data_IF_239811533038
#
_entry.id   IF_239811533038
#
_cell.length_a   1.000
_cell.length_b   1.000
_cell.length_c   1.000
_cell.angle_alpha   90.00
_cell.angle_beta   90.00
_cell.angle_gamma   90.00
#
_symmetry.space_group_name_H-M   'P 1'
#
loop_
_entity.id
_entity.type
_entity.pdbx_description
1 polymer ?
#
# COMPACT_ATOMS: atom_id res chain seq x y z
N UNK A 1 -11.49 -75.39 1.12
CA UNK A 1 -10.89 -74.19 0.50
C UNK A 1 -11.29 -72.62 1.24
N UNK A 2 -10.95 -72.15 2.42
CA UNK A 2 -11.25 -71.04 2.77
C UNK A 2 -10.40 -69.72 2.67
N UNK A 3 -10.94 -69.16 1.64
CA UNK A 3 -10.28 -68.24 0.90
C UNK A 3 -10.49 -66.99 1.81
N UNK A 4 -9.32 -66.27 3.15
CA UNK A 4 -9.37 -65.43 3.39
C UNK A 4 -9.15 -64.03 3.02
N UNK A 5 -10.27 -62.83 3.31
CA UNK A 5 -10.54 -61.83 2.47
C UNK A 5 -9.87 -60.44 3.62
N UNK A 6 -8.74 -60.26 2.96
CA UNK A 6 -8.14 -59.26 4.05
C UNK A 6 -8.37 -57.91 3.27
N UNK A 7 -9.43 -57.21 3.69
CA UNK A 7 -10.00 -56.06 3.65
C UNK A 7 -8.69 -54.96 3.86
N UNK A 8 -8.15 -54.02 2.59
CA UNK A 8 -6.82 -53.34 2.80
C UNK A 8 -8.08 -51.66 2.73
N UNK A 9 -7.91 -51.52 4.24
CA UNK A 9 -8.54 -50.43 4.57
C UNK A 9 -7.55 -49.07 4.14
N UNK A 10 -7.81 -48.22 2.96
CA UNK A 10 -7.11 -47.09 2.31
C UNK A 10 -7.71 -46.05 2.67
N UNK A 11 -6.09 -45.47 3.77
CA UNK A 11 -6.61 -44.38 4.53
C UNK A 11 -6.25 -43.24 3.54
N UNK A 12 -7.56 -42.73 3.36
CA UNK A 12 -7.36 -41.52 2.42
C UNK A 12 -6.97 -39.89 3.39
N UNK A 13 -5.46 -39.87 3.40
CA UNK A 13 -5.04 -38.82 3.98
C UNK A 13 -4.99 -37.62 3.40
N UNK A 14 -6.24 -36.89 4.29
CA UNK A 14 -6.64 -35.50 4.02
C UNK A 14 -5.08 -35.09 4.12
N UNK A 15 -4.92 -34.37 3.13
CA UNK A 15 -3.93 -33.20 2.96
C UNK A 15 -4.75 -32.14 3.51
N UNK A 16 -4.25 -31.47 4.70
CA UNK A 16 -5.07 -30.03 5.10
C UNK A 16 -3.69 -29.75 4.54
N UNK A 17 -4.20 -29.03 3.66
CA UNK A 17 -3.21 -28.11 2.99
C UNK A 17 -2.72 -27.04 4.12
N UNK A 18 -1.53 -26.77 3.66
CA UNK A 18 -0.87 -26.09 5.01
C UNK A 18 -1.06 -24.47 4.44
N UNK A 19 -2.06 -24.03 5.08
CA UNK A 19 -2.49 -22.69 4.84
C UNK A 19 -1.15 -21.64 4.79
N UNK A 20 -0.85 -22.04 3.40
CA UNK A 20 0.77 -21.23 3.25
C UNK A 20 0.71 -19.58 3.28
N UNK A 21 1.67 -19.26 4.47
CA UNK A 21 1.35 -18.01 5.34
C UNK A 21 1.84 -16.54 3.81
N UNK A 22 0.99 -16.14 4.04
CA UNK A 22 1.22 -15.03 2.70
C UNK A 22 1.12 -13.57 3.07
N UNK A 23 2.53 -13.00 2.38
CA UNK A 23 2.78 -11.30 2.63
C UNK A 23 1.74 -10.75 2.01
N UNK A 24 0.74 -9.62 1.68
CA UNK A 24 0.18 -9.17 0.43
C UNK A 24 0.36 -7.96 0.34
N UNK A 25 1.97 -7.25 0.75
CA UNK A 25 1.81 -5.96 -0.04
C UNK A 25 2.89 -4.95 1.22
N UNK A 26 3.15 -3.80 0.26
CA UNK A 26 3.80 -2.85 1.37
C UNK A 26 4.45 -1.85 0.94
N UNK A 27 5.19 -0.61 1.65
CA UNK A 27 5.57 0.38 0.98
C UNK A 27 6.57 0.89 2.14
N UNK A 28 7.32 1.56 2.04
CA UNK A 28 8.01 2.22 3.27
C UNK A 28 8.76 3.62 2.53
N UNK A 29 8.26 4.39 3.23
CA UNK A 29 9.24 6.37 2.65
C UNK A 29 9.89 6.49 4.45
N UNK A 30 10.74 7.27 4.04
CA UNK A 30 11.65 7.97 4.67
C UNK A 30 11.87 9.82 4.70
N UNK A 31 12.29 9.84 6.15
CA UNK A 31 12.82 11.50 6.12
C UNK A 31 13.47 11.64 6.81
N UNK A 32 14.66 12.45 6.91
CA UNK A 32 16.01 12.81 7.64
C UNK A 32 15.08 13.99 8.67
N UNK A 33 15.62 13.54 10.23
CA UNK A 33 15.29 14.11 11.72
C UNK A 33 16.42 15.26 11.73
N UNK A 34 17.52 14.51 12.54
CA UNK A 34 18.69 15.24 13.03
C UNK A 34 20.01 14.59 12.83
N UNK A 35 20.65 15.34 12.44
CA UNK A 35 22.28 14.37 12.03
C UNK A 35 21.75 13.36 11.11
N UNK A 36 21.70 12.48 11.55
CA UNK A 36 22.12 10.61 10.59
C UNK A 36 20.80 9.97 10.84
N UNK A 37 19.81 10.74 12.00
CA UNK A 37 18.67 9.92 11.93
C UNK A 37 17.62 10.12 11.30
N UNK A 38 16.49 9.46 10.83
CA UNK A 38 16.26 8.55 10.22
C UNK A 38 14.89 8.44 10.34
N UNK A 39 13.51 8.74 10.06
CA UNK A 39 12.05 8.47 10.13
C UNK A 39 11.60 7.94 9.33
N UNK A 40 11.42 6.60 9.41
CA UNK A 40 10.68 5.64 8.56
C UNK A 40 9.43 5.45 8.92
N UNK A 41 8.82 5.63 8.22
CA UNK A 41 6.99 5.40 7.84
C UNK A 41 7.21 4.28 7.03
N UNK A 42 6.31 2.64 7.68
CA UNK A 42 5.81 2.00 6.39
C UNK A 42 4.20 1.24 6.67
N UNK A 43 3.70 0.69 5.94
CA UNK A 43 2.53 0.49 5.65
C UNK A 43 3.24 -1.45 5.11
N UNK A 44 2.10 -2.13 5.36
CA UNK A 44 2.14 -3.49 5.67
C UNK A 44 0.52 -4.46 5.50
N UNK A 45 0.45 -5.44 4.20
CA UNK A 45 -0.63 -6.29 4.67
C UNK A 45 -0.17 -7.40 4.42
N UNK A 46 -1.06 -8.31 5.29
CA UNK A 46 -0.84 -10.08 5.42
C UNK A 46 -2.25 -10.92 4.97
N UNK A 47 -2.09 -11.90 4.90
CA UNK A 47 -3.16 -12.65 5.01
C UNK A 47 -3.79 -12.89 6.15
N UNK A 48 -5.38 -12.91 6.79
CA UNK A 48 -5.46 -12.68 8.29
C UNK A 48 -5.07 -13.74 9.05
N UNK A 49 -4.28 -13.20 10.21
CA UNK A 49 -3.81 -14.10 11.25
C UNK A 49 -2.48 -14.24 10.73
N UNK A 50 -1.75 -13.77 10.02
CA UNK A 50 -0.11 -14.74 9.72
C UNK A 50 0.59 -13.07 9.55
N UNK A 51 0.57 -11.90 9.59
CA UNK A 51 0.76 -11.07 9.97
C UNK A 51 1.13 -10.59 11.57
N UNK A 52 1.44 -9.33 12.10
CA UNK A 52 1.27 -9.32 13.41
C UNK A 52 0.08 -9.08 15.20
N UNK A 53 -0.69 -9.83 13.98
CA UNK A 53 -2.10 -10.21 14.50
C UNK A 53 -3.59 -9.37 14.73
N UNK A 54 -3.23 -8.26 13.59
CA UNK A 54 -4.56 -7.64 13.70
C UNK A 54 -6.01 -7.89 13.05
N UNK A 55 -6.88 -7.55 13.80
CA UNK A 55 -7.70 -8.17 13.81
C UNK A 55 -9.21 -7.12 13.88
N UNK A 56 -10.17 -7.00 14.22
CA UNK A 56 -11.41 -6.57 13.89
C UNK A 56 -11.73 -5.33 15.11
N UNK A 57 -11.59 -6.28 15.72
CA UNK A 57 -11.57 -5.76 17.54
C UNK A 57 -10.22 -5.00 17.55
N UNK A 58 -9.31 -5.43 17.28
CA UNK A 58 -7.66 -4.73 17.17
C UNK A 58 -7.77 -3.13 16.82
N UNK A 59 -8.47 -2.78 15.86
CA UNK A 59 -8.30 -1.85 14.68
C UNK A 59 -7.90 -0.54 15.79
N UNK A 60 -6.86 0.57 15.43
CA UNK A 60 -6.69 1.51 16.15
C UNK A 60 -5.35 1.21 17.20
N UNK A 61 -5.35 -0.35 17.62
CA UNK A 61 -4.09 -0.51 18.51
C UNK A 61 -3.14 -1.19 18.24
N UNK A 62 -1.99 -1.21 18.91
CA UNK A 62 -0.70 -1.77 18.86
C UNK A 62 -0.66 -3.02 18.53
N UNK A 63 0.16 -4.01 17.26
CA UNK A 63 0.33 -5.64 17.23
C UNK A 63 1.27 -6.08 16.94
N UNK A 64 1.77 -6.56 18.02
CA UNK A 64 2.93 -7.16 18.00
C UNK A 64 3.41 -8.69 17.78
N UNK A 65 2.60 -9.50 17.44
CA UNK A 65 2.32 -10.73 17.31
C UNK A 65 3.48 -11.13 16.75
N UNK A 66 3.96 -12.93 16.95
CA UNK A 66 4.97 -13.37 16.15
C UNK A 66 4.35 -13.38 14.73
N UNK A 67 5.02 -13.07 13.89
CA UNK A 67 4.87 -12.88 12.56
C UNK A 67 5.59 -14.18 12.30
N UNK A 68 4.82 -15.16 11.12
CA UNK A 68 5.14 -16.51 11.25
C UNK A 68 6.00 -16.80 10.05
N UNK A 69 7.32 -16.46 9.97
CA UNK A 69 7.80 -16.90 9.11
C UNK A 69 9.43 -16.39 9.47
N UNK A 70 10.47 -16.79 8.07
CA UNK A 70 12.10 -16.65 8.59
C UNK A 70 12.72 -15.34 8.60
N UNK A 71 11.63 -14.59 8.42
CA UNK A 71 12.19 -12.96 8.82
C UNK A 71 11.07 -11.89 9.20
N UNK A 72 11.30 -11.30 10.40
CA UNK A 72 10.21 -10.40 11.11
C UNK A 72 10.91 -8.88 10.99
N UNK A 73 11.85 -8.67 10.78
CA UNK A 73 12.39 -7.32 10.75
C UNK A 73 13.11 -6.45 9.64
N UNK A 74 12.87 -5.36 9.74
CA UNK A 74 13.37 -4.62 8.85
C UNK A 74 14.98 -4.44 9.12
N UNK A 75 16.49 -4.72 8.10
CA UNK A 75 17.57 -4.66 8.04
C UNK A 75 17.50 -3.40 6.78
N UNK A 76 19.04 -3.07 7.63
CA UNK A 76 19.80 -2.44 6.52
C UNK A 76 20.71 -3.37 6.01
N UNK A 77 20.54 -3.67 4.66
CA UNK A 77 21.14 -4.61 4.06
C UNK A 77 22.27 -4.08 2.68
N UNK A 78 22.54 -2.89 2.85
CA UNK A 78 23.55 -2.52 2.04
C UNK A 78 24.33 -1.36 2.76
N UNK A 79 25.38 -0.51 2.24
CA UNK A 79 26.31 0.40 3.22
C UNK A 79 26.21 0.08 4.81
N UNK A 80 25.52 -0.57 5.44
CA UNK A 80 25.68 -0.73 6.90
C UNK A 80 26.79 -1.91 7.46
N UNK A 81 27.56 -1.72 8.50
CA UNK A 81 28.54 -2.96 8.64
C UNK A 81 27.49 -4.39 9.66
N UNK A 82 27.31 -5.16 8.93
CA UNK A 82 27.23 -6.39 9.86
C UNK A 82 25.30 -6.54 9.86
N UNK A 83 24.63 -6.16 8.47
CA UNK A 83 23.62 -6.06 8.22
C UNK A 83 22.50 -6.02 9.28
N UNK A 84 22.59 -5.04 10.04
CA UNK A 84 21.46 -5.13 11.44
C UNK A 84 20.12 -4.79 11.26
N UNK A 85 19.41 -5.34 12.77
CA UNK A 85 17.90 -4.96 12.35
C UNK A 85 17.68 -3.56 12.62
N UNK A 86 17.45 -3.05 11.78
CA UNK A 86 16.96 -1.57 12.64
C UNK A 86 15.35 -1.16 12.85
N UNK A 87 14.53 -2.18 12.38
CA UNK A 87 13.08 -2.24 12.88
C UNK A 87 12.45 -3.60 13.11
N UNK A 88 11.73 -3.55 14.12
CA UNK A 88 10.91 -4.58 13.79
C UNK A 88 9.49 -4.78 12.69
N UNK A 89 8.72 -5.38 12.43
CA UNK A 89 7.33 -5.69 11.75
C UNK A 89 6.15 -5.17 12.05
N UNK A 90 5.90 -4.80 13.59
CA UNK A 90 4.81 -4.82 14.35
C UNK A 90 4.31 -3.29 14.26
N UNK A 91 2.60 -3.12 14.33
CA UNK A 91 2.69 -2.25 14.08
C UNK A 91 1.41 -1.83 14.66
N UNK A 92 0.79 -0.89 14.04
CA UNK A 92 -0.85 -0.34 14.76
C UNK A 92 -1.57 -0.74 13.61
N UNK A 93 -2.99 -1.72 13.95
CA UNK A 93 -3.71 -2.20 12.85
C UNK A 93 -4.82 -1.05 12.95
N UNK A 94 -4.58 -1.21 11.16
CA UNK A 94 -5.64 -0.51 10.32
C UNK A 94 -6.33 -0.31 10.12
N UNK A 95 -6.84 -2.05 9.44
CA UNK A 95 -7.72 -3.05 9.46
C UNK A 95 -7.52 -4.68 8.77
N UNK A 96 -8.77 -5.60 8.98
CA UNK A 96 -8.64 -6.59 9.14
C UNK A 96 -10.05 -6.88 8.79
N UNK A 97 -10.25 -8.02 8.18
CA UNK A 97 -11.33 -8.69 7.29
C UNK A 97 -10.79 -10.21 7.62
N UNK A 98 -11.62 -10.88 8.10
CA UNK A 98 -11.34 -12.33 8.51
C UNK A 98 -12.80 -13.06 7.05
N UNK A 99 -13.22 -12.76 6.61
CA UNK A 99 -13.85 -12.97 5.97
C UNK A 99 -13.24 -13.14 4.37
N UNK A 100 -12.90 -12.21 4.25
CA UNK A 100 -11.64 -11.48 2.94
C UNK A 100 -10.29 -11.92 3.52
N UNK A 101 -9.76 -12.30 4.55
CA UNK A 101 -8.75 -13.41 5.13
C UNK A 101 -7.61 -11.92 4.54
N UNK A 102 -7.73 -11.26 5.02
CA UNK A 102 -6.89 -9.75 5.15
C UNK A 102 -6.51 -9.02 6.57
N UNK A 103 -5.78 -8.66 6.92
CA UNK A 103 -4.99 -7.49 7.74
C UNK A 103 -3.71 -7.01 6.79
N UNK A 104 -4.20 -5.75 7.69
CA UNK A 104 -3.26 -4.36 7.43
C UNK A 104 -2.84 -3.67 8.57
N UNK A 105 -2.12 -3.04 8.65
CA UNK A 105 -1.48 -1.89 9.73
C UNK A 105 -0.10 -1.17 8.94
N UNK A 106 0.10 0.17 9.93
CA UNK A 106 1.06 0.83 9.64
C UNK A 106 1.75 1.26 10.69
N UNK A 107 3.27 1.62 10.49
CA UNK A 107 3.78 1.99 12.27
C UNK A 107 5.21 3.39 11.18
N UNK A 108 5.70 3.74 12.57
CA UNK A 108 6.37 4.33 12.25
C UNK A 108 8.15 4.29 13.11
N UNK A 109 9.34 4.47 12.72
CA UNK A 109 9.99 4.11 13.75
C UNK A 109 11.28 4.77 13.14
N UNK A 110 12.22 4.94 14.26
CA UNK A 110 13.67 6.05 13.90
C UNK A 110 14.83 4.91 14.09
N UNK A 111 15.78 5.71 12.99
CA UNK A 111 17.00 4.46 13.08
C UNK A 111 17.95 5.91 12.74
N UNK A 112 19.32 5.51 13.51
CA UNK A 112 20.65 6.51 13.34
C UNK A 112 21.63 6.00 12.64
N UNK A 113 21.88 6.20 11.58
CA UNK A 113 22.79 5.60 10.62
C UNK A 113 24.34 6.33 11.31
N UNK A 114 25.37 5.35 10.84
CA UNK A 114 26.39 5.48 11.21
C UNK A 114 27.25 6.87 10.53
N UNK A 115 27.05 6.92 9.24
CA UNK A 115 27.55 7.93 8.44
C UNK A 115 26.48 8.01 7.02
N UNK A 116 26.85 9.52 6.72
CA UNK A 116 25.42 9.65 5.77
C UNK A 116 25.02 9.16 4.47
N UNK A 117 25.70 7.77 4.75
CA UNK A 117 25.19 6.66 3.12
C UNK A 117 26.36 6.72 1.96
N UNK A 118 25.91 6.24 0.72
CA UNK A 118 24.28 5.38 0.71
C UNK A 118 23.94 4.34 1.51
N UNK A 119 22.73 3.47 1.59
CA UNK A 119 22.18 2.34 2.24
C UNK A 119 21.25 1.69 2.02
N UNK A 120 20.51 0.94 1.99
CA UNK A 120 19.30 -0.14 1.54
C UNK A 120 18.28 -0.56 2.72
N UNK A 121 17.40 -0.38 2.95
CA UNK A 121 16.89 -0.40 4.17
C UNK A 121 16.43 -1.63 3.32
N UNK A 122 15.60 -2.73 3.98
CA UNK A 122 14.66 -3.97 3.18
C UNK A 122 13.86 -4.87 4.17
N UNK A 123 12.87 -4.87 4.09
CA UNK A 123 12.13 -6.38 4.43
C UNK A 123 11.86 -7.45 3.49
N UNK A 124 12.46 -8.29 3.68
CA UNK A 124 12.31 -9.41 2.98
C UNK A 124 11.99 -10.57 3.55
N UNK A 125 11.33 -11.81 2.40
CA UNK A 125 10.73 -13.45 2.88
C UNK A 125 10.20 -13.77 1.61
N UNK A 126 9.64 -15.33 1.99
CA UNK A 126 10.26 -15.98 0.82
C UNK A 126 8.70 -16.47 0.68
N UNK A 127 7.61 -15.56 1.44
CA UNK A 127 6.00 -16.59 1.25
C UNK A 127 5.96 -15.42 0.72
N UNK A 128 5.35 -14.73 -0.52
CA UNK A 128 3.99 -14.03 -1.05
C UNK A 128 2.82 -14.73 -1.08
N UNK A 129 1.90 -13.72 -1.07
CA UNK A 129 0.62 -14.63 -1.39
C UNK A 129 0.41 -15.08 -2.80
N UNK A 130 -0.16 -16.40 -2.84
CA UNK A 130 -0.78 -17.25 -4.06
C UNK A 130 -1.38 -15.77 -5.19
N UNK A 131 -1.04 -15.98 -6.42
CA UNK A 131 -1.89 -14.52 -6.93
C UNK A 131 -1.83 -15.91 -8.22
N UNK A 132 -3.47 -15.41 -9.00
CA UNK A 132 -3.95 -15.43 -10.54
C UNK A 132 -3.06 -15.76 -11.42
N UNK A 133 -2.06 -14.80 -11.13
CA UNK A 133 -1.26 -14.98 -12.07
C UNK A 133 0.29 -14.29 -11.73
N UNK A 134 1.59 -15.02 -12.74
CA UNK A 134 2.97 -14.47 -11.87
C UNK A 134 3.10 -15.80 -11.20
N UNK A 135 4.40 -15.53 -10.03
CA UNK A 135 5.17 -16.28 -9.36
C UNK A 135 4.94 -16.16 -7.79
N UNK A 136 3.40 -15.99 -7.65
CA UNK A 136 2.59 -15.80 -5.80
C UNK A 136 3.20 -17.18 -5.33
N UNK A 137 3.83 -17.05 -4.21
CA UNK A 137 4.32 -18.36 -3.25
C UNK A 137 5.54 -17.84 -3.13
N UNK A 138 6.14 -17.30 -4.12
CA UNK A 138 7.36 -16.97 -4.18
C UNK A 138 8.29 -15.92 -3.21
N UNK A 139 9.33 -15.56 -2.99
CA UNK A 139 10.23 -14.72 -2.26
C UNK A 139 9.68 -13.03 -2.82
N UNK A 140 9.79 -12.18 -1.90
CA UNK A 140 9.41 -10.36 -2.33
C UNK A 140 10.62 -10.03 -1.26
N UNK A 141 10.53 -8.93 -1.36
CA UNK A 141 11.12 -7.52 -0.90
C UNK A 141 10.65 -6.41 -1.24
N UNK A 142 11.04 -5.71 0.40
CA UNK A 142 10.39 -4.41 0.05
C UNK A 142 11.12 -3.49 0.73
N UNK A 143 12.52 -2.62 -0.09
CA UNK A 143 13.79 -2.00 -0.21
C UNK A 143 13.29 -0.58 -0.37
N UNK A 144 13.70 -0.03 0.15
CA UNK A 144 13.88 1.67 -0.47
C UNK A 144 16.10 1.97 -0.07
N UNK A 145 16.17 2.74 -0.90
CA UNK A 145 17.02 3.31 -0.94
C UNK A 145 17.26 4.88 -0.07
N UNK A 146 18.57 5.36 1.06
CA UNK A 146 18.69 6.10 1.68
C UNK A 146 20.22 6.51 1.62
N UNK A 147 19.97 8.18 1.28
CA UNK A 147 21.21 8.49 1.43
C UNK A 147 21.08 10.59 2.04
N UNK A 148 21.92 10.44 3.25
CA UNK A 148 21.41 11.15 3.53
C UNK A 148 22.59 12.42 3.74
N UNK A 149 23.60 12.33 2.43
CA UNK A 149 24.10 13.86 2.18
C UNK A 149 23.83 14.59 1.87
N UNK A 150 24.03 15.77 2.27
CA UNK A 150 23.07 17.42 2.33
C UNK A 150 23.03 17.35 0.72
N UNK A 151 22.03 17.69 0.13
CA UNK A 151 21.66 18.31 -1.35
C UNK A 151 22.06 20.17 -1.37
N UNK A 152 22.36 20.34 -2.49
CA UNK A 152 22.82 21.46 -2.63
C UNK A 152 21.85 22.76 -3.10
N UNK A 153 20.44 22.50 -3.09
CA UNK A 153 19.46 23.12 -3.57
C UNK A 153 18.82 23.35 -2.37
N UNK A 154 18.52 22.50 -1.20
CA UNK A 154 17.29 22.31 -0.39
C UNK A 154 18.53 22.50 1.44
N UNK A 155 19.69 22.44 0.85
CA UNK A 155 21.07 22.35 2.15
C UNK A 155 20.18 21.45 3.26
N UNK A 156 19.37 20.66 2.65
CA UNK A 156 19.21 19.41 3.72
C UNK A 156 19.29 17.93 2.89
N UNK A 157 19.29 16.97 3.69
CA UNK A 157 19.15 15.95 3.13
C UNK A 157 17.86 15.82 2.45
N UNK A 158 17.94 14.69 1.61
CA UNK A 158 16.35 14.14 0.89
C UNK A 158 15.69 13.45 1.73
N UNK A 159 14.08 14.00 1.33
CA UNK A 159 13.55 12.89 1.66
C UNK A 159 12.63 11.95 1.12
N UNK A 160 12.41 11.16 1.13
CA UNK A 160 11.74 10.46 0.02
C UNK A 160 10.68 10.48 -0.47
N UNK A 161 10.00 10.16 -1.71
CA UNK A 161 8.31 10.10 -1.96
C UNK A 161 7.63 9.56 -1.17
N UNK A 162 6.18 9.90 -1.09
CA UNK A 162 5.60 9.52 -0.31
C UNK A 162 4.08 8.80 -1.25
N UNK A 163 3.85 7.32 -0.83
CA UNK A 163 3.03 6.92 -2.18
C UNK A 163 1.69 6.05 -0.95
N UNK A 164 0.12 6.73 -1.16
CA UNK A 164 -0.81 6.14 -0.52
C UNK A 164 -1.10 5.40 -1.37
N UNK A 165 -1.45 4.26 -0.53
CA UNK A 165 -1.44 2.70 -1.70
C UNK A 165 -2.80 1.78 -0.46
N UNK A 166 -3.89 0.96 -0.78
CA UNK A 166 -4.51 -0.33 -0.53
C UNK A 166 -3.69 -0.81 -0.38
N UNK A 167 -3.66 -1.95 0.41
CA UNK A 167 -2.99 -3.40 0.54
C UNK A 167 -3.56 -4.31 -0.91
N UNK A 168 -4.94 -3.95 -1.22
CA UNK A 168 -6.30 -4.56 -1.39
C UNK A 168 -6.74 -3.88 -2.05
N UNK A 169 -6.73 -3.48 -3.55
CA UNK A 169 -7.77 -3.09 -4.33
C UNK A 169 -8.87 -4.14 -5.34
N UNK A 170 -10.36 -3.72 -5.11
CA UNK A 170 -11.11 -4.36 -5.70
C UNK A 170 -11.57 -3.95 -6.83
N UNK A 171 -10.93 -4.48 -8.09
CA UNK A 171 -11.22 -3.79 -9.53
C UNK A 171 -12.35 -5.19 -10.27
N UNK A 172 -13.57 -5.13 -10.21
CA UNK A 172 -14.28 -5.56 -10.77
C UNK A 172 -13.86 -6.37 -12.35
N UNK A 173 -14.37 -7.76 -12.25
CA UNK A 173 -14.27 -8.57 -13.46
C UNK A 173 -14.86 -8.36 -14.91
N UNK A 174 -14.13 -8.70 -15.91
CA UNK A 174 -14.55 -8.04 -17.02
C UNK A 174 -14.79 -6.87 -17.42
N UNK A 175 -13.89 -5.70 -16.65
CA UNK A 175 -13.98 -4.06 -16.73
C UNK A 175 -12.99 -3.97 -16.92
N UNK A 176 -12.69 -2.29 -17.88
CA UNK A 176 -11.43 -1.60 -17.72
C UNK A 176 -10.97 -0.87 -16.75
N UNK A 177 -9.97 -0.73 -16.24
CA UNK A 177 -9.81 0.21 -14.73
C UNK A 177 -8.88 1.10 -15.35
N UNK A 178 -8.73 2.48 -14.37
CA UNK A 178 -7.61 3.33 -14.83
C UNK A 178 -7.70 3.01 -12.81
N UNK A 179 -6.53 2.99 -12.72
CA UNK A 179 -5.87 3.43 -10.96
C UNK A 179 -4.97 4.10 -11.37
N UNK A 180 -5.12 5.21 -10.66
CA UNK A 180 -3.82 6.13 -9.76
C UNK A 180 -3.99 5.93 -8.51
N UNK A 181 -2.42 5.59 -8.42
CA UNK A 181 -1.33 5.84 -7.35
C UNK A 181 -1.28 7.13 -6.46
N UNK A 182 -1.49 7.98 -5.40
CA UNK A 182 -0.82 9.38 -4.98
C UNK A 182 0.19 8.86 -4.79
N UNK A 183 0.76 10.23 -5.67
CA UNK A 183 2.18 10.13 -4.79
C UNK A 183 2.72 12.02 -4.21
N UNK A 184 3.39 11.92 -3.37
CA UNK A 184 3.89 13.21 -3.21
C UNK A 184 5.62 13.14 -2.73
N UNK A 185 6.57 14.18 -3.60
CA UNK A 185 7.54 14.44 -2.60
C UNK A 185 7.45 15.70 -1.58
N UNK A 186 8.29 15.25 -0.38
CA UNK A 186 7.79 16.46 0.05
C UNK A 186 9.20 17.63 -0.23
N UNK A 187 10.42 17.01 -0.81
CA UNK A 187 11.16 17.98 -1.17
C UNK A 187 10.99 18.78 -2.56
N UNK A 188 9.56 18.60 -2.69
CA UNK A 188 9.15 19.53 -4.42
C UNK A 188 9.72 18.85 -5.76
N UNK A 189 10.32 17.56 -5.68
CA UNK A 189 11.06 17.02 -6.43
C UNK A 189 9.93 15.87 -7.98
N UNK A 190 10.33 15.82 -8.74
CA UNK A 190 9.62 15.45 -9.90
C UNK A 190 9.77 13.53 -9.45
N UNK A 191 8.59 13.17 -9.46
CA UNK A 191 8.46 11.93 -9.05
C UNK A 191 7.90 11.14 -9.97
N UNK A 192 8.50 10.38 -10.50
CA UNK A 192 8.26 8.92 -11.15
C UNK A 192 7.86 7.51 -10.84
N UNK A 193 6.85 6.79 -11.33
CA UNK A 193 6.68 5.30 -11.19
C UNK A 193 6.99 4.41 -12.75
N UNK A 194 7.71 3.12 -11.73
CA UNK A 194 8.21 2.32 -12.83
C UNK A 194 7.98 0.83 -12.35
N UNK A 195 7.54 -0.10 -13.23
CA UNK A 195 7.18 -1.41 -12.62
C UNK A 195 8.62 -1.66 -12.59
N UNK A 196 8.70 -2.53 -10.96
CA UNK A 196 9.69 -2.90 -10.08
C UNK A 196 10.35 -3.81 -11.03
N UNK A 197 11.32 -4.33 -10.89
CA UNK A 197 12.40 -5.34 -12.24
C UNK A 197 12.94 -6.30 -11.20
N UNK A 198 13.34 -7.34 -11.15
CA UNK A 198 14.32 -8.27 -10.45
C UNK A 198 14.30 -8.54 -9.04
N UNK A 199 15.47 -7.90 -8.27
CA UNK A 199 15.28 -7.96 -6.81
C UNK A 199 14.47 -7.04 -5.96
N UNK A 200 13.67 -5.86 -7.26
CA UNK A 200 12.62 -4.78 -6.35
C UNK A 200 11.32 -5.66 -6.01
N UNK A 201 11.02 -6.76 -7.07
CA UNK A 201 9.92 -7.19 -6.77
C UNK A 201 9.74 -8.75 -6.81
N UNK A 202 10.69 -9.33 -6.71
CA UNK A 202 10.96 -10.75 -6.38
C UNK A 202 9.84 -11.82 -7.16
N UNK A 203 9.63 -12.27 -7.06
CA UNK A 203 8.48 -13.49 -7.73
C UNK A 203 6.95 -12.34 -7.34
N UNK A 204 6.54 -11.24 -7.52
CA UNK A 204 5.82 -10.73 -7.64
C UNK A 204 5.67 -9.80 -8.79
N UNK A 205 6.76 -9.40 -9.62
CA UNK A 205 6.97 -9.03 -10.84
C UNK A 205 6.38 -9.59 -11.93
N UNK A 206 5.36 -8.88 -12.77
CA UNK A 206 4.37 -8.95 -14.13
C UNK A 206 3.40 -10.04 -13.31
N UNK A 207 2.95 -9.67 -11.88
CA UNK A 207 2.21 -10.33 -11.67
C UNK A 207 0.49 -9.45 -12.16
N UNK A 208 0.54 -8.74 -12.80
CA UNK A 208 -0.63 -7.52 -13.65
C UNK A 208 -0.42 -7.91 -14.67
N UNK A 209 -1.35 -9.02 -15.59
CA UNK A 209 -0.88 -9.01 -16.96
C UNK A 209 -1.49 -7.65 -18.24
N UNK A 210 -0.87 -7.47 -18.69
CA UNK A 210 -1.42 -6.40 -19.99
C UNK A 210 -1.75 -5.09 -19.42
N UNK A 211 -1.09 -4.89 -18.78
CA UNK A 211 -1.44 -3.56 -17.88
C UNK A 211 -0.21 -2.68 -18.23
N UNK A 212 -0.86 -1.56 -18.60
CA UNK A 212 0.12 0.09 -18.87
C UNK A 212 0.39 0.85 -17.99
N UNK A 213 1.47 1.19 -17.34
CA UNK A 213 1.60 2.07 -16.45
C UNK A 213 2.01 3.98 -17.19
N UNK A 214 1.22 4.87 -16.95
CA UNK A 214 1.64 6.20 -17.47
C UNK A 214 2.44 6.17 -16.20
N UNK A 215 3.31 6.94 -16.36
CA UNK A 215 4.89 6.85 -15.32
C UNK A 215 5.02 8.03 -14.49
N UNK A 216 3.99 9.08 -15.51
CA UNK A 216 4.29 10.60 -14.52
C UNK A 216 3.10 10.80 -13.55
N UNK A 217 2.41 10.13 -13.52
CA UNK A 217 1.22 10.33 -12.56
C UNK A 217 0.78 9.18 -11.85
N UNK A 218 1.91 8.01 -12.37
CA UNK A 218 1.52 6.61 -11.53
C UNK A 218 0.00 6.42 -11.79
N UNK A 219 -0.51 6.16 -13.43
CA UNK A 219 -2.02 5.48 -13.16
C UNK A 219 -1.48 4.08 -13.61
N UNK A 220 -2.30 2.90 -13.35
CA UNK A 220 -2.23 1.77 -13.78
C UNK A 220 -3.66 1.25 -14.45
N UNK A 221 -3.23 1.38 -16.15
CA UNK A 221 -4.24 0.76 -16.83
C UNK A 221 -4.70 -0.48 -17.28
N UNK A 222 -5.48 -1.44 -17.28
CA UNK A 222 -5.42 -2.83 -17.32
C UNK A 222 -7.20 -2.97 -17.82
N UNK A 223 -7.13 -4.06 -18.68
CA UNK A 223 -8.49 -4.59 -18.54
C UNK A 223 -8.29 -6.13 -17.67
N UNK A 224 -9.65 -6.49 -16.92
CA UNK A 224 -9.49 -7.88 -16.06
C UNK A 224 -10.59 -8.61 -16.88
N UNK A 225 -10.11 -9.18 -18.10
CA UNK A 225 -10.84 -10.21 -18.97
C UNK A 225 -9.87 -11.32 -18.85
N UNK A 226 -10.86 -12.47 -19.17
CA UNK A 226 -10.53 -14.21 -19.77
C UNK A 226 -9.32 -13.55 -20.27
N UNK A 227 -9.46 -13.62 -21.62
CA UNK A 227 -8.45 -13.67 -22.81
C UNK A 227 -6.94 -13.24 -22.31
N UNK A 228 -6.87 -12.30 -21.26
CA UNK A 228 -5.57 -11.89 -20.38
C UNK A 228 -5.24 -12.66 -19.36
N UNK A 229 -6.07 -13.96 -19.31
CA UNK A 229 -5.76 -14.70 -17.65
C UNK A 229 -6.60 -14.89 -16.57
N UNK A 230 -7.61 -13.28 -16.73
CA UNK A 230 -7.79 -13.16 -15.26
C UNK A 230 -9.18 -13.76 -14.81
N UNK A 231 -9.41 -14.00 -13.86
CA UNK A 231 -10.62 -14.81 -13.35
C UNK A 231 -11.58 -14.07 -12.03
N UNK A 232 -12.31 -14.32 -11.80
CA UNK A 232 -13.54 -13.96 -10.97
C UNK A 232 -12.82 -14.40 -9.47
N UNK A 233 -12.42 -13.29 -8.46
CA UNK A 233 -12.22 -13.72 -7.54
C UNK A 233 -11.04 -13.52 -7.13
N UNK A 234 -10.38 -14.06 -8.06
CA UNK A 234 -8.45 -13.85 -8.32
C UNK A 234 -7.96 -12.94 -7.86
N UNK A 235 -6.54 -12.91 -7.07
CA UNK A 235 -5.70 -11.68 -6.64
C UNK A 235 -4.25 -11.82 -7.32
N UNK A 236 -3.97 -11.02 -7.92
CA UNK A 236 -3.01 -10.65 -8.57
C UNK A 236 -2.09 -9.26 -7.78
N UNK A 237 -0.87 -9.69 -8.14
CA UNK A 237 0.01 -9.01 -7.47
C UNK A 237 0.66 -7.49 -8.42
N UNK A 238 0.72 -6.53 -7.97
CA UNK A 238 1.22 -5.22 -8.66
C UNK A 238 2.44 -5.04 -7.90
N UNK A 239 3.74 -4.32 -8.29
CA UNK A 239 5.09 -3.93 -7.59
C UNK A 239 5.59 -2.61 -8.47
N UNK A 240 5.44 -1.68 -7.93
CA UNK A 240 6.01 -0.46 -8.44
C UNK A 240 7.32 -0.16 -7.32
N UNK A 241 7.98 0.62 -8.43
CA UNK A 241 9.64 1.49 -7.72
C UNK A 241 8.79 2.85 -7.99
N UNK A 242 8.60 3.88 -6.83
CA UNK A 242 8.78 5.41 -7.18
C UNK A 242 10.01 6.33 -6.67
N UNK A 243 10.62 6.86 -7.90
CA UNK A 243 11.71 7.19 -8.01
C UNK A 243 11.54 8.89 -7.43
N UNK A 244 12.19 9.72 -7.61
CA UNK A 244 12.64 10.88 -6.82
C UNK A 244 13.36 11.90 -7.85
N UNK A 245 13.17 12.82 -8.34
CA UNK A 245 14.36 13.21 -9.55
C UNK A 245 14.26 15.26 -9.22
N UNK A 246 15.81 15.42 -8.80
CA UNK A 246 15.56 16.65 -8.30
C UNK A 246 15.65 17.62 -9.77
N UNK A 247 15.01 18.59 -9.82
CA UNK A 247 14.33 19.79 -10.81
C UNK A 247 15.36 19.82 -11.39
N UNK A 248 16.58 20.27 -11.06
CA UNK A 248 17.58 20.79 -11.53
C UNK A 248 18.72 20.18 -11.32
N UNK A 249 19.93 20.01 -11.73
CA UNK A 249 21.32 19.79 -11.13
C UNK A 249 21.62 19.96 -10.05
N UNK A 250 21.48 19.30 -9.15
CA UNK A 250 22.44 19.28 -7.87
C UNK A 250 23.15 18.66 -7.62
N UNK A 251 24.29 18.85 -6.02
CA UNK A 251 25.70 17.78 -5.85
C UNK A 251 24.58 17.72 -4.09
N UNK A 252 25.38 16.18 -3.84
CA UNK A 252 25.58 15.42 -3.37
C UNK A 252 26.81 15.43 -2.29
N UNK A 253 26.35 16.27 -0.61
CA UNK A 253 27.91 16.18 0.09
C UNK A 253 28.84 16.92 -0.60
N UNK A 254 28.61 17.93 -1.69
CA UNK A 254 29.49 18.74 -2.14
C UNK A 254 29.99 18.65 -3.08
N UNK A 255 29.91 17.38 -3.62
CA UNK A 255 31.01 16.83 -4.91
C UNK A 255 30.16 15.75 -6.08
N UNK A 256 29.29 15.15 -5.27
CA UNK A 256 28.57 14.30 -6.13
C UNK A 256 27.24 14.68 -6.56
N UNK A 257 27.79 14.88 -8.35
CA UNK A 257 26.67 15.73 -9.26
C UNK A 257 25.41 15.09 -9.61
N UNK A 258 24.05 15.03 -9.22
CA UNK A 258 22.59 14.46 -9.48
C UNK A 258 22.41 15.76 -10.37
N UNK A 259 21.70 14.74 -11.98
CA UNK A 259 20.64 15.68 -12.83
C UNK A 259 19.56 14.82 -12.66
N UNK A 260 18.51 15.47 -13.53
CA UNK A 260 17.19 15.29 -13.15
C UNK A 260 16.91 13.77 -13.65
N UNK A 261 17.93 13.22 -14.39
CA UNK A 261 18.04 11.64 -14.46
C UNK A 261 18.31 11.07 -13.85
N UNK A 262 18.84 10.94 -12.82
CA UNK A 262 19.32 10.70 -11.78
C UNK A 262 18.67 10.31 -10.16
N UNK A 263 18.07 9.32 -10.14
CA UNK A 263 17.43 9.29 -8.97
C UNK A 263 18.23 9.50 -7.54
N UNK A 264 17.03 10.39 -6.35
CA UNK A 264 17.58 10.45 -5.38
C UNK A 264 17.72 9.13 -3.93
N UNK A 265 16.23 8.80 -4.26
CA UNK A 265 15.72 7.70 -3.62
C UNK A 265 15.02 6.44 -4.05
N UNK A 266 14.61 5.83 -3.81
CA UNK A 266 13.51 4.82 -4.72
C UNK A 266 12.64 3.93 -3.23
N UNK A 267 11.67 4.47 -3.52
CA UNK A 267 9.91 3.60 -2.71
C UNK A 267 9.36 2.17 -3.15
N UNK A 268 9.45 1.29 -2.45
CA UNK A 268 9.14 0.80 -2.72
C UNK A 268 7.32 0.34 -2.72
N UNK A 269 6.62 0.00 -3.75
CA UNK A 269 5.63 -0.39 -3.62
C UNK A 269 4.71 -1.35 -4.06
N UNK A 270 4.43 -2.62 -2.91
CA UNK A 270 3.70 -3.82 -3.50
C UNK A 270 2.28 -3.60 -2.85
N UNK A 271 1.20 -4.24 -4.04
CA UNK A 271 -0.16 -4.14 -3.14
C UNK A 271 -1.16 -5.42 -4.33
N UNK A 272 -2.47 -5.98 -3.57
CA UNK A 272 -2.97 -6.88 -4.41
C UNK A 272 -3.90 -5.88 -5.25
N UNK A 273 -4.82 -6.72 -6.04
CA UNK A 273 -5.64 -6.43 -6.64
C UNK A 273 -6.71 -7.81 -7.17
N UNK A 274 -7.31 -7.38 -6.11
CA UNK A 274 -8.94 -8.52 -6.80
C UNK A 274 -9.77 -8.51 -7.54
N UNK A 275 -10.45 -9.38 -8.29
CA UNK A 275 -11.18 -8.99 -9.60
C UNK A 275 -12.35 -9.73 -9.15
N UNK A 276 -13.47 -9.46 -8.21
CA UNK A 276 -14.43 -9.99 -8.14
C UNK A 276 -15.66 -9.67 -9.39
N UNK A 277 -16.46 -10.62 -9.53
CA UNK A 277 -17.63 -9.90 -10.32
C UNK A 277 -18.59 -9.34 -9.55
N UNK A 278 -19.75 -8.79 -10.61
CA UNK A 278 -20.43 -7.93 -9.41
C UNK A 278 -21.56 -8.47 -10.50
N UNK A 279 -23.14 -8.61 -9.99
CA UNK A 279 -24.20 -8.33 -10.73
C UNK A 279 -24.80 -7.25 -11.46
N UNK A 280 -23.62 -5.89 -11.60
CA UNK A 280 -23.69 -4.63 -12.27
C UNK A 280 -22.81 -4.44 -13.30
N UNK A 281 -23.27 -3.43 -14.31
CA UNK A 281 -22.13 -3.07 -15.13
C UNK A 281 -20.91 -2.36 -14.92
N UNK A 282 -19.79 -2.29 -15.42
CA UNK A 282 -18.67 -1.77 -14.84
C UNK A 282 -19.07 -0.46 -14.68
N UNK A 283 -19.60 0.25 -15.16
CA UNK A 283 -19.64 2.06 -15.43
C UNK A 283 -20.78 1.93 -13.64
N UNK A 284 -21.74 1.14 -13.33
CA UNK A 284 -22.20 0.93 -11.82
C UNK A 284 -21.16 1.65 -10.48
N UNK A 285 -20.63 2.25 -10.63
CA UNK A 285 -19.60 2.48 -9.60
C UNK A 285 -20.48 3.68 -8.92
N UNK A 286 -20.21 3.76 -7.13
CA UNK A 286 -20.13 4.49 -6.43
C UNK A 286 -19.17 5.72 -7.54
N UNK A 287 -19.58 7.05 -6.70
CA UNK A 287 -18.91 8.26 -7.16
C UNK A 287 -18.85 9.78 -5.68
N UNK A 288 -18.07 10.27 -6.11
CA UNK A 288 -17.91 11.63 -5.08
C UNK A 288 -18.46 12.62 -5.85
N UNK A 289 -19.13 12.92 -4.99
CA UNK A 289 -20.24 14.21 -5.27
C UNK A 289 -19.65 15.56 -4.84
N UNK A 290 -20.10 16.83 -4.60
CA UNK A 290 -20.13 18.26 -3.61
C UNK A 290 -19.85 17.98 -2.56
N UNK A 291 -19.01 18.85 -2.18
CA UNK A 291 -17.87 18.91 -1.25
C UNK A 291 -17.15 18.26 -0.90
N UNK A 292 -16.71 17.00 -1.76
CA UNK A 292 -15.48 16.03 -2.01
C UNK A 292 -14.85 17.28 -2.34
N UNK A 293 -13.08 16.81 -2.11
CA UNK A 293 -12.05 17.80 -2.70
C UNK A 293 -11.81 17.24 -4.07
N UNK A 294 -11.36 17.69 -5.28
CA UNK A 294 -11.48 17.20 -6.53
C UNK A 294 -10.22 15.89 -6.16
N UNK A 295 -10.22 15.54 -7.16
CA UNK A 295 -9.05 14.24 -7.55
C UNK A 295 -7.32 14.88 -7.52
N UNK A 296 -6.16 15.33 -6.80
CA UNK A 296 -5.60 15.74 -6.82
C UNK A 296 -5.26 17.07 -6.37
N UNK A 297 -6.37 17.47 -6.10
CA UNK A 297 -6.65 18.58 -4.55
C UNK A 297 -5.31 18.71 -3.96
N UNK A 298 -4.43 19.74 -3.66
CA UNK A 298 -3.08 20.12 -2.72
C UNK A 298 -4.01 20.19 -0.99
N UNK A 299 -3.55 19.64 -0.36
CA UNK A 299 -3.87 19.64 1.11
C UNK A 299 -2.34 20.42 2.01
N UNK A 300 -2.43 21.22 2.16
CA UNK A 300 -1.47 22.17 2.70
C UNK A 300 -2.04 21.93 4.38
N UNK A 301 -0.65 21.87 5.08
CA UNK A 301 -1.13 21.55 7.01
C UNK A 301 0.26 23.08 7.51
N UNK A 302 -0.45 23.48 8.26
CA UNK A 302 0.47 24.88 9.13
C UNK A 302 0.65 24.44 10.60
N UNK A 303 1.40 24.37 11.74
CA UNK A 303 1.28 24.09 12.36
C UNK A 303 0.27 24.72 13.72
N UNK A 304 -0.68 24.00 14.28
CA UNK A 304 -2.06 24.69 15.17
C UNK A 304 -3.34 24.42 14.20
N UNK A 305 -3.71 24.32 12.74
CA UNK A 305 -4.55 24.00 11.94
C UNK A 305 -5.75 23.23 12.29
N UNK A 306 -6.64 23.62 12.49
CA UNK A 306 -7.51 22.23 12.12
C UNK A 306 -7.99 22.06 10.84
N UNK A 307 -7.71 21.14 10.53
CA UNK A 307 -7.81 20.55 8.80
C UNK A 307 -9.54 19.54 9.10
N UNK A 308 -10.06 20.76 8.13
CA UNK A 308 -11.55 19.69 8.45
C UNK A 308 -11.66 19.56 6.38
N UNK A 309 -12.07 17.96 6.58
CA UNK A 309 -12.30 17.43 4.89
C UNK A 309 -13.65 16.75 4.89
N UNK A 310 -14.85 17.09 4.14
CA UNK A 310 -15.88 16.04 3.68
C UNK A 310 -15.95 15.59 2.68
N UNK A 311 -15.96 13.97 2.68
CA UNK A 311 -15.81 13.34 1.80
C UNK A 311 -17.26 12.37 1.21
N UNK A 312 -17.81 13.02 0.24
CA UNK A 312 -19.50 12.71 -0.11
C UNK A 312 -19.48 12.30 -1.18
N UNK A 313 -20.37 10.45 -0.90
CA UNK A 313 -20.44 9.86 -2.15
C UNK A 313 -21.48 9.42 -2.50
N UNK A 314 -22.29 9.06 -4.04
CA UNK A 314 -23.72 8.88 -3.69
C UNK A 314 -23.33 7.50 -5.31
N UNK A 315 -24.54 7.00 -5.87
CA UNK A 315 -24.86 5.95 -7.17
C UNK A 315 -25.48 6.63 -8.42
N UNK A 316 -24.51 7.64 -8.26
CA UNK A 316 -25.78 8.94 -9.68
C UNK A 316 -27.36 8.34 -8.87
N UNK A 317 -27.92 8.31 -9.91
CA UNK A 317 -29.56 8.03 -10.53
C UNK A 317 -29.96 6.93 -9.55
N UNK A 318 -29.09 6.16 -9.31
CA UNK A 318 -29.72 4.57 -8.80
C UNK A 318 -29.31 4.63 -7.36
N UNK A 319 -31.10 5.18 -6.80
CA UNK A 319 -31.72 4.84 -5.94
C UNK A 319 -31.65 3.25 -4.82
N UNK A 320 -31.80 2.36 -5.73
CA UNK A 320 -31.15 1.22 -5.27
C UNK A 320 -30.81 0.41 -4.34
N UNK A 321 -29.93 0.96 -4.59
CA UNK A 321 -28.55 0.43 -3.79
C UNK A 321 -28.08 1.68 -3.01
N UNK A 322 -27.25 1.64 -1.56
CA UNK A 322 -26.97 2.36 -1.01
C UNK A 322 -25.19 2.05 -0.34
N UNK A 323 -24.55 3.29 -0.58
CA UNK A 323 -23.03 3.65 -0.10
C UNK A 323 -22.77 3.20 1.71
N UNK A 324 -22.30 1.82 0.99
CA UNK A 324 -21.90 0.80 2.25
C UNK A 324 -20.43 1.13 2.98
N UNK A 325 -19.46 1.86 2.24
CA UNK A 325 -17.76 2.20 2.85
C UNK A 325 -17.67 3.45 2.09
N UNK A 326 -16.88 4.22 3.02
CA UNK A 326 -15.66 5.36 2.52
C UNK A 326 -14.67 4.95 3.51
N UNK A 327 -13.84 4.34 1.99
CA UNK A 327 -12.61 3.07 2.89
C UNK A 327 -11.10 5.07 2.30
N UNK A 328 -10.65 5.44 3.24
CA UNK A 328 -10.12 6.72 3.34
C UNK A 328 -8.50 6.56 4.39
N UNK A 329 -7.50 6.81 3.48
CA UNK A 329 -5.83 6.93 3.60
C UNK A 329 -5.59 8.22 3.59
N UNK A 330 -4.58 8.57 5.00
CA UNK A 330 -3.72 10.03 5.05
C UNK A 330 -3.09 9.68 6.11
N UNK A 331 -2.78 11.00 6.53
CA UNK A 331 -1.74 11.08 7.85
C UNK A 331 -2.21 10.06 8.70
N UNK A 332 -1.16 9.86 9.90
CA UNK A 332 -2.04 8.60 11.25
C UNK A 332 -2.80 9.21 11.81
N UNK A 333 -2.92 11.26 12.29
CA UNK A 333 -3.71 11.55 12.86
C UNK A 333 -5.15 12.63 12.64
N UNK A 334 -4.98 12.02 11.47
CA UNK A 334 -6.48 12.21 10.59
C UNK A 334 -7.34 10.79 10.82
N UNK A 335 -8.52 11.96 11.91
CA UNK A 335 -10.08 11.47 12.73
C UNK A 335 -10.77 11.09 11.74
N UNK A 336 -11.46 10.42 11.88
CA UNK A 336 -12.75 10.13 11.09
C UNK A 336 -14.17 9.72 11.71
N UNK A 337 -15.27 10.38 10.84
CA UNK A 337 -16.57 10.00 11.59
C UNK A 337 -17.14 8.76 10.88
N UNK A 338 -17.93 8.27 11.81
CA UNK A 338 -18.51 6.90 11.26
C UNK A 338 -19.49 7.52 9.43
N UNK A 339 -19.50 6.73 8.84
CA UNK A 339 -20.60 7.07 7.68
C UNK A 339 -22.15 7.90 8.19
N UNK A 340 -22.08 8.77 7.52
CA UNK A 340 -23.73 9.65 7.73
C UNK A 340 -24.95 9.56 6.55
N UNK A 341 -25.76 9.62 6.30
CA UNK A 341 -26.57 10.11 5.34
C UNK A 341 -26.76 11.76 5.12
N UNK A 342 -25.99 12.28 4.11
CA UNK A 342 -26.30 13.62 3.89
C UNK A 342 -27.67 14.41 3.72
N UNK A 343 -27.87 15.26 4.73
CA UNK A 343 -28.42 15.57 5.26
C UNK A 343 -29.72 16.54 4.26
N UNK A 344 -28.91 17.09 2.82
CA UNK A 344 -29.25 17.81 2.15
C UNK A 344 -29.51 16.78 0.54
N UNK A 345 -29.32 15.24 0.53
CA UNK A 345 -29.43 14.88 -0.64
C UNK A 345 -29.59 13.28 -0.25
N UNK A 346 -30.73 12.93 -0.81
CA UNK A 346 -31.39 11.86 -1.02
C UNK A 346 -30.27 10.63 -1.21
N UNK A 347 -30.26 9.87 -0.66
CA UNK A 347 -29.35 8.63 -1.25
C UNK A 347 -27.98 9.12 -1.56
N UNK A 348 -27.58 9.57 -0.53
CA UNK A 348 -25.88 10.59 -0.66
C UNK A 348 -25.54 10.33 0.86
N UNK A 349 -24.28 10.02 0.80
CA UNK A 349 -23.56 9.73 2.02
C UNK A 349 -22.28 10.70 2.20
N UNK A 350 -21.49 10.99 3.57
CA UNK A 350 -20.60 11.40 3.68
C UNK A 350 -19.93 10.74 4.87
N UNK A 351 -18.48 11.25 4.90
CA UNK A 351 -17.93 11.00 6.03
C UNK A 351 -16.65 12.06 6.20
N UNK A 352 -16.57 12.77 7.76
CA UNK A 352 -15.89 13.77 8.51
C UNK A 352 -14.66 13.28 8.50
N UNK A 353 -13.71 14.46 7.91
CA UNK A 353 -12.40 14.07 8.74
C UNK A 353 -11.96 15.67 9.14
N UNK A 354 -11.10 14.61 10.36
CA UNK A 354 -10.67 16.30 11.28
C UNK A 354 -9.27 15.96 11.43
N UNK A 355 -8.17 16.74 11.19
CA UNK A 355 -6.71 16.84 11.74
C UNK A 355 -6.44 17.82 12.33
N UNK A 356 -5.61 17.51 13.31
CA UNK A 356 -5.29 18.37 14.34
C UNK A 356 -3.93 18.38 13.87
N UNK A 357 -3.38 19.13 13.41
CA UNK A 357 -2.02 19.46 13.21
C UNK A 357 -1.09 20.05 14.13
N UNK A 358 0.22 19.44 13.87
CA UNK A 358 0.99 19.72 14.79
C UNK A 358 2.37 20.25 13.94
N UNK A 359 3.92 20.75 14.77
CA UNK A 359 5.08 21.61 14.10
C UNK A 359 5.39 20.15 12.53
N UNK A 360 5.20 19.23 13.51
CA UNK A 360 5.42 17.75 12.57
C UNK A 360 5.03 17.77 11.11
N UNK A 361 3.52 18.50 10.99
CA UNK A 361 2.39 18.04 9.82
C UNK A 361 2.47 19.26 8.79
N UNK A 362 3.78 20.36 9.09
CA UNK A 362 3.29 21.14 8.28
C UNK A 362 4.46 20.64 6.92
N UNK A 363 3.97 21.18 5.74
CA UNK A 363 3.73 20.87 4.65
C UNK A 363 2.59 20.29 3.43
N UNK A 364 3.18 19.74 2.53
CA UNK A 364 2.20 19.29 1.43
C UNK A 364 1.72 17.73 1.98
N UNK A 365 0.27 17.21 2.19
CA UNK A 365 0.05 15.99 2.30
C UNK A 365 -1.17 15.72 1.38
N UNK A 366 -1.46 14.29 1.17
CA UNK A 366 -2.26 13.67 0.68
C UNK A 366 -3.39 12.87 1.46
N UNK A 367 -4.43 13.03 1.28
CA UNK A 367 -5.38 12.14 1.28
C UNK A 367 -6.47 11.36 0.12
N UNK A 368 -6.47 10.08 0.24
CA UNK A 368 -7.32 9.28 -0.39
C UNK A 368 -8.59 8.91 0.11
N UNK A 369 -9.49 8.41 -0.78
CA UNK A 369 -11.03 8.21 -0.56
C UNK A 369 -11.38 7.33 -1.33
N UNK A 370 -12.06 5.87 -1.22
CA UNK A 370 -12.74 4.78 -1.85
C UNK A 370 -13.98 4.73 -1.74
N UNK A 371 -14.80 4.94 -2.19
CA UNK A 371 -16.32 4.53 -1.66
C UNK A 371 -16.84 3.23 -2.47
N UNK A 372 -17.34 2.51 -1.35
CA UNK A 372 -18.29 1.49 -2.38
C UNK A 372 -19.74 1.18 -1.64
N UNK A 373 -20.47 0.91 -2.50
CA UNK A 373 -21.76 0.11 -2.18
C UNK A 373 -21.94 -0.82 -2.02
N UNK A 374 -23.75 -1.22 -1.64
CA UNK A 374 -23.96 -2.13 -1.02
C UNK A 374 -23.99 -3.46 -2.29
N UNK A 375 -24.03 -3.46 -3.13
CA UNK A 375 -23.63 -4.05 -4.35
C UNK A 375 -21.91 -5.22 -4.85
N UNK A 376 -21.83 -3.84 -4.73
CA UNK A 376 -20.20 -4.25 -4.46
C UNK A 376 -19.96 -4.92 -2.91
N UNK A 377 -20.81 -4.60 -1.81
CA UNK A 377 -20.27 -5.49 -0.55
C UNK A 377 -20.89 -6.43 -0.51
N UNK A 378 -21.64 -6.90 -1.57
CA UNK A 378 -22.55 -8.80 -1.41
C UNK A 378 -21.74 -9.72 -1.32
N UNK A 379 -20.13 -9.65 -1.65
CA UNK A 379 -19.34 -10.80 -1.91
C UNK A 379 -17.92 -10.20 -0.63
N UNK A 380 -18.18 -9.19 0.39
CA UNK A 380 -17.64 -8.39 1.23
C UNK A 380 -18.24 -9.38 2.46
#
# INVERSE_FOLDING_TARGET
>A
MTTKLYRLTLFAAVLTTSLARHFGGGTINWKPVEGYKVEFVFKMGWTYGMGPGCTETKIGQFVNGPISGDQTAWKCTQGCTGRPIISNASYYCMGANQLERWEQGQMSFNYTFSNPGPFVAAFEGRKWMALGHGKGSGPWRIATTIDLRTRSDTNTSNSSPVALSQVIYYMQYDCHHELQIPVLDPDGDEVLCQWAKGNECEAVCNGLRGARLIEENCTIIFDSTATLGYKDGEMYGVALTIHDYPQTAITLGGQDRKTPMDSLSSVPLQFLIRTPAFPTACNERPRFVSSTPQQGSKLTAQAGDTVSIRVVADNSNDFTKKISSIDLMGPVDLHQSALMPDPGHTNTFFKALTWQTSSADIGEHIVCATAVNERRSVML
#
